data_IF_141846298955
#
_entry.id   IF_141846298955
#
_cell.length_a   1.000
_cell.length_b   1.000
_cell.length_c   1.000
_cell.angle_alpha   90.00
_cell.angle_beta   90.00
_cell.angle_gamma   90.00
#
_symmetry.space_group_name_H-M   'P 1'
#
loop_
_entity.id
_entity.type
_entity.pdbx_description
1 polymer ?
#
# COMPACT_ATOMS: atom_id res chain seq x y z
N UNK A 1 -21.35 -29.69 7.83
CA UNK A 1 -20.65 -29.24 8.23
C UNK A 1 -20.33 -27.29 7.39
N UNK A 2 -20.67 -26.50 8.16
CA UNK A 2 -20.87 -25.44 7.90
C UNK A 2 -19.77 -24.63 8.23
N UNK A 3 -18.83 -24.05 6.96
CA UNK A 3 -17.87 -23.05 6.87
C UNK A 3 -18.12 -22.09 7.30
N UNK A 4 -18.03 -21.62 8.22
CA UNK A 4 -18.41 -20.23 8.86
C UNK A 4 -17.07 -19.38 8.52
N UNK A 5 -16.97 -18.21 7.42
CA UNK A 5 -15.75 -17.38 7.00
C UNK A 5 -15.67 -16.64 7.67
N UNK A 6 -14.85 -16.17 8.88
CA UNK A 6 -14.74 -15.37 10.18
C UNK A 6 -14.26 -13.98 9.28
N UNK A 7 -14.82 -12.87 8.99
CA UNK A 7 -14.35 -11.82 8.83
C UNK A 7 -14.64 -11.17 9.77
N UNK A 8 -13.27 -10.35 10.39
CA UNK A 8 -13.31 -9.94 11.90
C UNK A 8 -13.47 -8.76 11.25
N UNK A 9 -14.59 -8.29 11.73
CA UNK A 9 -15.42 -7.20 11.65
C UNK A 9 -15.32 -6.22 12.90
N UNK A 10 -14.65 -5.73 12.83
CA UNK A 10 -13.80 -4.62 13.68
C UNK A 10 -15.14 -3.20 13.66
N UNK A 11 -15.92 -2.95 15.16
CA UNK A 11 -16.79 -1.82 15.10
C UNK A 11 -16.18 -0.56 16.33
N UNK A 12 -15.90 0.56 15.15
CA UNK A 12 -15.62 1.91 16.70
C UNK A 12 -16.41 3.04 16.36
N UNK A 13 -17.11 3.00 16.58
CA UNK A 13 -18.96 4.46 16.35
C UNK A 13 -19.04 3.92 15.16
N UNK A 14 -20.28 4.50 14.77
CA UNK A 14 -21.10 4.44 13.86
C UNK A 14 -20.79 5.05 12.52
N UNK A 15 -19.56 3.92 12.01
CA UNK A 15 -19.14 4.13 10.89
C UNK A 15 -18.48 3.36 9.91
N UNK A 16 -19.46 2.39 9.28
CA UNK A 16 -18.98 1.54 8.63
C UNK A 16 -17.74 1.76 7.60
N UNK A 17 -16.74 1.33 8.11
CA UNK A 17 -15.48 1.81 7.83
C UNK A 17 -15.30 0.15 6.81
N UNK A 18 -15.68 0.27 5.75
CA UNK A 18 -14.96 -0.48 4.50
C UNK A 18 -13.43 -0.38 4.17
N UNK A 19 -13.01 -1.67 4.80
CA UNK A 19 -11.57 -1.64 5.08
C UNK A 19 -11.12 -2.22 3.88
N UNK A 20 -10.78 -1.31 2.46
CA UNK A 20 -10.47 -1.96 1.19
C UNK A 20 -8.82 -2.26 1.59
N UNK A 21 -8.39 -3.47 1.89
CA UNK A 21 -7.19 -4.06 2.17
C UNK A 21 -6.73 -4.35 0.88
N UNK A 22 -5.67 -3.37 0.93
CA UNK A 22 -4.87 -3.14 -0.66
C UNK A 22 -3.79 -4.13 -0.10
N UNK A 23 -2.73 -5.04 -0.86
CA UNK A 23 -1.97 -5.67 -0.37
C UNK A 23 -0.54 -5.18 -1.22
N UNK A 24 0.59 -4.50 -0.56
CA UNK A 24 1.59 -3.78 -0.95
C UNK A 24 2.64 -4.95 -0.18
N UNK A 25 4.13 -4.62 -1.19
CA UNK A 25 5.37 -4.63 -0.42
C UNK A 25 5.77 -3.93 0.33
N UNK A 26 6.37 -4.10 1.65
CA UNK A 26 6.29 -3.24 2.70
C UNK A 26 7.78 -2.83 2.75
N UNK A 27 7.84 -1.44 2.70
CA UNK A 27 9.32 -0.60 2.53
C UNK A 27 9.95 -1.39 3.85
N UNK A 28 9.58 -1.19 5.15
CA UNK A 28 10.25 -1.63 6.53
C UNK A 28 10.35 -3.23 6.68
N UNK A 29 9.15 -3.81 6.39
CA UNK A 29 9.18 -5.72 6.85
C UNK A 29 10.02 -6.03 5.51
N UNK A 30 9.79 -5.82 4.28
CA UNK A 30 9.68 -6.28 3.03
C UNK A 30 8.83 -7.34 2.28
N UNK A 31 8.07 -7.67 3.20
CA UNK A 31 6.97 -8.57 3.54
C UNK A 31 5.81 -7.86 2.40
N UNK A 32 4.76 -8.54 1.63
CA UNK A 32 3.81 -8.59 1.10
C UNK A 32 2.86 -8.63 2.07
N UNK A 33 1.96 -7.48 2.68
CA UNK A 33 1.41 -7.51 3.88
C UNK A 33 0.18 -6.72 3.46
N UNK A 34 -0.99 -6.54 3.91
CA UNK A 34 -2.32 -6.14 3.97
C UNK A 34 -2.10 -4.38 4.98
N UNK A 35 -2.38 -3.46 4.21
CA UNK A 35 -2.04 -2.11 4.44
C UNK A 35 -3.37 -1.54 5.01
N UNK A 36 -3.66 -0.96 5.86
CA UNK A 36 -4.74 0.10 6.46
C UNK A 36 -3.97 1.09 5.79
N UNK A 37 -5.55 1.37 5.09
CA UNK A 37 -5.60 3.27 3.92
C UNK A 37 -5.82 4.22 5.72
N UNK A 38 -4.99 5.28 5.39
CA UNK A 38 -5.01 6.42 6.18
C UNK A 38 -5.48 7.36 5.80
N UNK A 39 -6.99 7.58 5.80
CA UNK A 39 -7.98 8.58 4.84
C UNK A 39 -7.96 9.99 5.36
N UNK A 40 -6.78 10.18 6.56
CA UNK A 40 -7.30 11.13 6.80
C UNK A 40 -6.01 12.56 6.64
N UNK A 41 -4.73 12.20 5.51
CA UNK A 41 -4.05 12.34 5.35
C UNK A 41 -4.26 12.81 3.89
N UNK A 42 -3.93 14.40 3.53
CA UNK A 42 -4.46 14.50 1.92
C UNK A 42 -3.60 14.29 1.02
N UNK A 43 -3.62 13.73 0.09
CA UNK A 43 -2.50 13.04 -0.75
C UNK A 43 -3.01 13.45 -2.26
N UNK A 44 -1.42 13.18 -3.13
CA UNK A 44 -2.02 13.48 -4.64
C UNK A 44 -2.62 12.07 -4.80
N UNK A 45 -3.13 12.54 -5.73
CA UNK A 45 -4.09 11.77 -7.03
C UNK A 45 -3.82 10.18 -7.34
N UNK A 46 -3.99 9.13 -6.67
CA UNK A 46 -3.10 7.44 -7.07
C UNK A 46 -2.40 7.37 -5.78
N UNK A 47 -2.05 8.59 -4.86
CA UNK A 47 -1.74 8.05 -3.67
C UNK A 47 -2.41 7.99 -2.54
N UNK A 48 -1.98 7.20 -1.59
CA UNK A 48 -2.58 6.94 -0.11
C UNK A 48 -1.69 6.80 1.01
N UNK A 49 -1.53 7.43 1.82
CA UNK A 49 -1.12 6.56 3.28
C UNK A 49 -1.66 5.86 3.54
N UNK A 50 -0.32 4.56 3.89
CA UNK A 50 -1.11 3.20 4.39
C UNK A 50 -0.07 2.51 5.25
N UNK A 51 -0.61 2.22 6.83
CA UNK A 51 -0.31 2.02 7.56
C UNK A 51 -0.20 0.09 7.32
N UNK A 52 1.44 -0.26 7.48
CA UNK A 52 1.46 -1.66 7.44
C UNK A 52 1.24 -2.67 8.76
N UNK A 53 0.14 -3.65 8.17
CA UNK A 53 -0.70 -4.15 9.37
C UNK A 53 0.32 -5.23 10.43
N UNK A 54 1.34 -5.87 9.41
CA UNK A 54 2.64 -6.52 10.10
C UNK A 54 3.57 -5.95 10.86
N UNK A 55 4.38 -4.52 10.87
CA UNK A 55 5.37 -4.00 11.44
C UNK A 55 4.83 -2.74 11.23
N UNK A 56 3.41 -2.03 11.64
CA UNK A 56 4.07 -0.85 11.81
C UNK A 56 4.04 0.50 11.10
N UNK A 57 4.96 0.20 10.07
CA UNK A 57 5.38 1.19 9.09
C UNK A 57 4.38 1.66 8.25
N UNK A 58 4.23 2.93 8.27
CA UNK A 58 3.30 3.93 7.77
C UNK A 58 4.49 4.58 6.50
N UNK A 59 3.73 4.33 5.30
CA UNK A 59 4.52 4.94 4.12
C UNK A 59 3.23 5.11 3.16
N UNK A 60 3.84 6.02 2.30
CA UNK A 60 2.85 6.59 1.09
C UNK A 60 2.66 5.34 -0.10
N UNK A 61 1.90 4.96 -0.55
CA UNK A 61 2.17 4.10 -2.14
C UNK A 61 1.44 4.87 -3.00
N UNK A 62 1.77 4.05 -4.24
CA UNK A 62 0.70 4.35 -5.22
C UNK A 62 -0.39 3.13 -5.31
N UNK A 63 -1.51 3.40 -5.99
CA UNK A 63 -2.49 2.07 -6.02
C UNK A 63 -2.22 1.24 -6.95
N UNK A 64 -1.43 1.78 -7.80
CA UNK A 64 -1.06 0.78 -8.82
C UNK A 64 0.37 -0.04 -8.61
N UNK A 65 1.14 0.38 -7.35
CA UNK A 65 2.22 -0.57 -6.67
C UNK A 65 0.97 -2.10 -5.50
N UNK A 66 -0.58 -2.13 -5.95
CA UNK A 66 -1.04 -2.90 -5.13
C UNK A 66 -1.26 -4.20 -6.29
N UNK A 67 -0.82 -4.04 -7.67
CA UNK A 67 -0.58 -5.40 -8.79
C UNK A 67 0.10 -6.62 -7.71
N UNK A 68 -0.61 -7.95 -8.32
CA UNK A 68 0.34 -9.20 -7.49
C UNK A 68 1.25 -9.29 -8.82
N UNK A 69 2.39 -8.44 -8.57
CA UNK A 69 3.62 -8.49 -9.67
C UNK A 69 4.56 -9.51 -9.21
N UNK A 70 5.35 -10.23 -9.46
CA UNK A 70 6.61 -11.06 -8.99
C UNK A 70 7.75 -10.27 -8.42
N UNK A 71 8.30 -10.49 -7.62
CA UNK A 71 9.85 -9.78 -7.14
C UNK A 71 10.62 -9.50 -7.61
N UNK A 72 10.91 -10.67 -9.28
CA UNK A 72 11.84 -10.11 -10.16
C UNK A 72 11.36 -9.10 -10.86
N UNK A 73 10.41 -8.78 -10.90
CA UNK A 73 10.06 -7.37 -11.92
C UNK A 73 9.88 -5.94 -11.03
N UNK A 74 10.06 -6.24 -9.59
CA UNK A 74 10.03 -5.06 -8.68
C UNK A 74 11.65 -4.65 -8.09
N UNK A 75 12.11 -3.64 -8.21
CA UNK A 75 13.25 -3.15 -7.81
C UNK A 75 12.64 -1.99 -7.24
N UNK A 76 14.11 -0.97 -6.19
CA UNK A 76 13.98 0.02 -5.66
C UNK A 76 14.23 0.72 -6.52
N UNK A 77 13.81 2.02 -6.07
CA UNK A 77 14.21 3.50 -7.13
C UNK A 77 15.73 4.05 -6.65
N UNK A 78 17.07 4.23 -7.19
CA UNK A 78 17.68 4.86 -6.99
C UNK A 78 17.43 6.35 -6.08
N UNK A 79 16.84 6.76 -6.61
CA UNK A 79 16.66 8.37 -6.03
C UNK A 79 15.80 8.72 -5.06
N UNK A 80 14.79 7.96 -4.77
CA UNK A 80 13.60 8.48 -3.55
C UNK A 80 13.62 6.45 -2.84
N UNK A 81 14.33 6.09 -3.79
CA UNK A 81 14.02 4.40 -2.25
C UNK A 81 12.52 4.14 -2.56
N UNK A 82 12.00 4.38 -3.35
CA UNK A 82 10.93 3.45 -3.21
C UNK A 82 10.26 2.43 -4.01
N UNK A 83 9.55 1.71 -3.87
CA UNK A 83 9.42 0.37 -4.53
C UNK A 83 8.89 0.86 -6.16
N UNK A 84 9.73 0.11 -7.11
CA UNK A 84 9.03 0.57 -8.39
C UNK A 84 8.95 -0.91 -9.32
N UNK A 85 8.25 -0.68 -10.56
CA UNK A 85 8.30 -2.31 -11.70
C UNK A 85 9.48 -1.66 -12.15
N UNK A 86 10.70 -2.61 -12.66
CA UNK A 86 11.86 -2.28 -13.62
C UNK A 86 11.38 -1.89 -14.93
N UNK A 87 10.63 -2.10 -15.41
CA UNK A 87 10.00 -1.49 -16.94
C UNK A 87 9.61 -0.14 -16.87
N UNK A 88 9.02 -0.08 -15.94
CA UNK A 88 8.63 1.77 -15.41
C UNK A 88 9.48 2.69 -15.27
N UNK A 89 9.88 3.81 -15.26
CA UNK A 89 10.04 4.66 -14.20
C UNK A 89 9.39 5.25 -12.90
N UNK A 90 10.33 5.18 -12.15
CA UNK A 90 9.76 5.46 -10.94
C UNK A 90 8.36 6.21 -10.79
N UNK A 91 7.16 6.21 -10.16
CA UNK A 91 5.85 6.65 -10.55
C UNK A 91 6.22 7.98 -9.04
N UNK A 92 6.65 7.64 -8.12
CA UNK A 92 7.25 8.54 -6.82
C UNK A 92 8.10 9.98 -7.74
N UNK A 93 9.10 9.36 -8.41
CA UNK A 93 9.94 10.45 -8.74
C UNK A 93 9.36 11.20 -9.81
N UNK A 94 8.71 10.49 -10.80
CA UNK A 94 7.75 11.44 -12.09
C UNK A 94 7.18 11.97 -11.58
N UNK A 95 6.56 12.12 -10.41
CA UNK A 95 5.17 12.84 -9.97
C UNK A 95 5.81 13.97 -8.42
N UNK A 96 7.11 13.87 -8.11
CA UNK A 96 8.26 14.90 -7.69
C UNK A 96 8.54 15.83 -8.47
N UNK A 97 8.88 15.55 -9.88
CA UNK A 97 9.36 16.39 -11.04
C UNK A 97 8.65 16.82 -11.69
N UNK A 98 7.02 16.62 -11.57
CA UNK A 98 5.94 17.21 -12.09
C UNK A 98 5.75 18.54 -11.46
N UNK A 99 6.30 18.95 -10.89
CA UNK A 99 6.36 19.99 -9.98
C UNK A 99 6.92 21.30 -10.55
#
# INVERSE_FOLDING_TARGET
MVRIWFVPNATVGNKEFTIMHTRFKCNGCSRKTEFLWLDQLDMPDGFKAYQCMECGCVGVKNIAEALDIPDSDISRCDKCGSWKFISVVCHTCQLIESK
#
